data_IF_182833321217
#
_entry.id   IF_182833321217
#
_cell.length_a   1.000
_cell.length_b   1.000
_cell.length_c   1.000
_cell.angle_alpha   90.00
_cell.angle_beta   90.00
_cell.angle_gamma   90.00
#
_symmetry.space_group_name_H-M   'P 1'
#
loop_
_entity.id
_entity.type
_entity.pdbx_description
1 polymer ?
#
# COMPACT_ATOMS: atom_id res chain seq x y z
N UNK A 1 -14.62 -14.44 -11.18
CA UNK A 1 -14.22 -13.82 -10.88
C UNK A 1 -13.32 -12.94 -11.60
N UNK A 2 -13.48 -11.65 -12.74
CA UNK A 2 -12.04 -11.47 -13.10
C UNK A 2 -11.42 -10.27 -12.23
N UNK A 3 -10.04 -10.71 -11.63
CA UNK A 3 -9.31 -9.87 -10.83
C UNK A 3 -8.79 -8.61 -11.18
N UNK A 4 -9.72 -7.52 -11.97
CA UNK A 4 -9.41 -6.64 -12.30
C UNK A 4 -8.16 -5.56 -11.41
N UNK A 5 -7.30 -5.65 -11.97
CA UNK A 5 -5.79 -5.09 -11.18
C UNK A 5 -6.02 -3.69 -11.81
N UNK A 6 -5.90 -2.71 -10.40
CA UNK A 6 -6.21 -1.34 -10.34
C UNK A 6 -4.79 -0.29 -10.49
N UNK A 7 -4.82 0.61 -11.13
CA UNK A 7 -3.80 1.25 -10.67
C UNK A 7 -3.52 2.12 -9.01
N UNK A 8 -2.51 2.32 -8.85
CA UNK A 8 -2.73 3.23 -7.42
C UNK A 8 -2.98 4.49 -7.14
N UNK A 9 -2.87 5.13 -8.09
CA UNK A 9 -3.99 6.53 -8.49
C UNK A 9 -5.18 6.62 -8.51
N UNK A 10 -5.30 5.15 -8.71
CA UNK A 10 -7.04 5.15 -9.15
C UNK A 10 -7.84 4.23 -7.75
N UNK A 11 -6.82 4.37 -6.32
CA UNK A 11 -6.98 3.67 -5.39
C UNK A 11 -8.17 4.65 -4.55
N UNK A 12 -9.29 4.22 -4.20
CA UNK A 12 -10.38 4.79 -3.51
C UNK A 12 -10.60 5.03 -2.33
N UNK A 13 -10.77 5.70 -1.59
CA UNK A 13 -11.30 5.48 0.10
C UNK A 13 -12.62 4.55 -0.18
N UNK A 14 -12.63 4.02 1.02
CA UNK A 14 -14.13 3.29 1.03
C UNK A 14 -14.07 1.90 0.11
N UNK A 15 -13.58 1.39 -0.02
CA UNK A 15 -13.65 0.12 -1.27
C UNK A 15 -13.00 -0.88 -0.06
N UNK A 16 -13.62 -1.66 0.03
CA UNK A 16 -13.46 -2.97 1.15
C UNK A 16 -12.47 -4.25 0.43
N UNK A 17 -12.37 -4.20 -0.65
CA UNK A 17 -11.13 -4.83 -1.16
C UNK A 17 -10.99 -4.26 -2.55
N UNK A 18 -8.98 -4.51 -3.05
CA UNK A 18 -8.82 -4.26 -3.96
C UNK A 18 -7.10 -4.39 -4.54
N UNK A 19 -6.93 -5.25 -5.74
CA UNK A 19 -5.87 -5.50 -6.21
C UNK A 19 -4.97 -4.53 -7.12
N UNK A 20 -3.70 -4.55 -6.97
CA UNK A 20 -2.54 -3.69 -7.39
C UNK A 20 -1.47 -4.22 -7.44
N UNK A 21 -1.00 -4.49 -8.95
CA UNK A 21 0.02 -4.74 -9.16
C UNK A 21 1.13 -3.58 -8.96
N UNK A 22 2.72 -3.52 -8.37
CA UNK A 22 3.01 -2.48 -8.17
C UNK A 22 4.88 -3.42 -8.03
N UNK A 23 5.71 -2.16 -8.53
CA UNK A 23 6.99 -2.09 -8.09
C UNK A 23 7.12 -1.89 -6.40
N UNK A 24 8.09 -2.24 -5.53
CA UNK A 24 8.14 -1.34 -4.51
C UNK A 24 9.94 -0.90 -4.48
N UNK A 25 9.55 -0.03 -3.95
CA UNK A 25 11.36 1.02 -4.25
C UNK A 25 11.90 0.73 -2.85
N UNK A 26 11.32 0.72 -1.53
CA UNK A 26 11.46 0.25 -0.69
C UNK A 26 10.38 0.39 0.42
N UNK A 27 10.76 0.00 1.37
CA UNK A 27 10.10 -0.58 2.78
C UNK A 27 10.76 0.04 3.84
N UNK A 28 10.18 0.41 5.05
CA UNK A 28 10.45 0.64 6.47
C UNK A 28 10.15 -0.75 7.19
N UNK A 29 10.98 -0.46 8.11
CA UNK A 29 10.57 -2.19 9.27
C UNK A 29 9.24 -1.72 10.19
N UNK A 30 8.85 -3.25 10.11
CA UNK A 30 7.51 -3.18 10.75
C UNK A 30 7.51 -2.29 12.25
N UNK A 31 6.12 -1.58 12.46
CA UNK A 31 6.22 -1.29 13.65
C UNK A 31 5.10 -1.63 14.38
N UNK A 32 5.18 -1.79 15.33
CA UNK A 32 3.69 -2.13 16.62
C UNK A 32 3.38 -1.06 16.75
N UNK A 33 1.49 -0.51 16.02
CA UNK A 33 0.83 0.34 16.20
C UNK A 33 0.05 0.07 17.95
N UNK A 34 -0.34 1.34 17.93
CA UNK A 34 -0.89 1.08 19.31
C UNK A 34 -2.05 0.55 19.30
N UNK A 35 -2.53 -0.01 18.87
CA UNK A 35 -3.95 -0.80 18.65
C UNK A 35 -3.93 -2.15 19.26
N UNK A 36 -3.82 -2.37 20.56
CA UNK A 36 -3.68 -3.63 21.25
C UNK A 36 -2.85 -4.59 20.84
N UNK A 37 -1.55 -4.19 20.16
CA UNK A 37 -0.62 -5.15 20.14
C UNK A 37 -0.77 -6.31 18.89
N UNK A 38 -2.04 -6.26 18.37
CA UNK A 38 -2.08 -7.15 17.25
C UNK A 38 -1.93 -6.58 15.98
N UNK A 39 -1.67 -5.15 15.89
CA UNK A 39 -1.33 -4.70 14.59
C UNK A 39 0.02 -4.42 14.18
N UNK A 40 0.58 -4.97 13.04
CA UNK A 40 2.15 -4.07 12.81
C UNK A 40 2.05 -3.86 11.57
N UNK A 41 2.58 -2.28 11.26
CA UNK A 41 2.30 -1.51 10.11
C UNK A 41 3.39 -1.79 9.43
N UNK A 42 3.66 -1.80 8.11
CA UNK A 42 4.52 -1.60 7.48
C UNK A 42 4.36 -0.42 6.04
N UNK A 43 5.16 0.59 6.15
CA UNK A 43 5.18 1.23 5.04
C UNK A 43 5.88 1.26 4.13
N UNK A 44 5.59 1.17 3.25
CA UNK A 44 5.93 0.84 1.87
C UNK A 44 6.46 2.09 0.66
N UNK A 45 7.16 2.37 0.25
CA UNK A 45 7.70 3.58 -0.99
C UNK A 45 7.07 2.65 -2.17
N UNK A 46 5.81 3.08 -2.99
CA UNK A 46 5.63 2.88 -3.95
C UNK A 46 6.19 3.78 -5.13
N UNK A 47 6.60 3.60 -6.94
CA UNK A 47 6.67 4.58 -7.65
C UNK A 47 5.35 4.63 -7.97
N UNK A 48 5.14 5.92 -8.72
CA UNK A 48 4.06 6.59 -9.40
C UNK A 48 4.19 6.09 -10.79
N UNK A 49 3.44 5.16 -11.60
CA UNK A 49 3.75 5.05 -12.74
C UNK A 49 3.16 6.13 -13.77
N UNK A 50 2.26 6.81 -13.57
CA UNK A 50 1.41 7.97 -13.66
C UNK A 50 1.97 9.46 -13.69
N UNK A 51 2.74 9.32 -12.74
CA UNK A 51 2.94 10.87 -12.44
C UNK A 51 4.69 10.81 -12.48
N UNK A 52 4.87 11.98 -13.03
CA UNK A 52 6.50 12.18 -13.10
C UNK A 52 7.57 11.79 -12.02
N UNK A 53 8.67 11.43 -12.77
CA UNK A 53 9.68 10.11 -11.97
C UNK A 53 10.04 10.06 -10.67
N UNK A 54 9.18 12.03 -10.07
CA UNK A 54 9.41 12.22 -9.06
C UNK A 54 8.66 12.15 -7.85
N UNK A 55 7.44 11.71 -7.96
CA UNK A 55 6.05 11.27 -7.41
C UNK A 55 6.33 10.33 -6.72
N UNK A 56 5.93 9.80 -5.32
CA UNK A 56 6.28 8.40 -4.67
C UNK A 56 4.59 8.26 -4.23
N UNK A 57 4.26 7.12 -3.72
CA UNK A 57 3.28 7.04 -3.03
C UNK A 57 3.47 5.79 -1.76
N UNK A 58 3.17 6.53 -0.40
CA UNK A 58 3.40 5.82 0.66
C UNK A 58 2.05 4.93 0.82
N UNK A 59 2.40 3.44 1.18
CA UNK A 59 0.97 3.10 1.35
C UNK A 59 1.35 2.10 2.75
N UNK A 60 0.45 2.36 3.76
CA UNK A 60 0.48 1.54 4.81
C UNK A 60 -0.40 0.40 4.67
N UNK A 61 -0.15 -0.67 5.28
CA UNK A 61 -0.48 -2.11 5.26
C UNK A 61 -0.43 -2.30 6.39
N UNK A 62 -1.35 -2.47 7.00
CA UNK A 62 -1.08 -3.16 8.35
C UNK A 62 -1.44 -4.81 8.14
N UNK A 63 -0.67 -5.55 8.98
CA UNK A 63 -0.33 -6.91 9.04
C UNK A 63 -0.98 -7.49 9.91
N UNK A 64 -2.18 -8.50 9.73
CA UNK A 64 -2.97 -9.11 10.91
C UNK A 64 -2.11 -10.61 11.03
N UNK A 65 -1.42 -10.86 11.96
CA UNK A 65 -0.87 -12.76 12.09
C UNK A 65 -2.06 -13.59 12.69
#
# INVERSE_FOLDING_TARGET
>A
MENSSIHLPDLKAGCCSNTAEVRLISFEEAKNVKNDGHHRDVQMLLPNERVTPDSHHRVLLALST
#
